data_IF_656516604614
#
_entry.id   IF_656516604614
#
_cell.length_a   1.000
_cell.length_b   1.000
_cell.length_c   1.000
_cell.angle_alpha   90.00
_cell.angle_beta   90.00
_cell.angle_gamma   90.00
#
_symmetry.space_group_name_H-M   'P 1'
#
loop_
_entity.id
_entity.type
_entity.pdbx_description
1 polymer ?
#
# COMPACT_ATOMS: atom_id res chain seq x y z
N UNK A 1 9.18 75.18 -19.34
CA UNK A 1 10.29 74.42 -19.15
C UNK A 1 10.17 73.35 -18.28
N UNK A 2 10.68 72.25 -19.32
CA UNK A 2 10.31 70.92 -18.60
C UNK A 2 9.08 70.00 -18.80
N UNK A 3 9.06 69.01 -19.08
CA UNK A 3 7.82 68.03 -19.39
C UNK A 3 8.72 67.19 -18.07
N UNK A 4 7.44 66.65 -17.36
CA UNK A 4 6.92 65.28 -16.87
C UNK A 4 6.08 64.15 -17.09
N UNK A 5 7.04 63.25 -18.46
CA UNK A 5 6.61 62.42 -18.96
C UNK A 5 6.95 60.97 -17.75
N UNK A 6 6.63 60.54 -17.29
CA UNK A 6 6.39 59.24 -17.08
C UNK A 6 6.38 58.56 -15.65
N UNK A 7 4.99 58.29 -15.19
CA UNK A 7 4.67 57.47 -14.09
C UNK A 7 3.17 57.31 -14.41
N UNK A 8 2.63 56.66 -15.82
CA UNK A 8 1.26 57.00 -15.58
C UNK A 8 1.14 54.76 -16.42
N UNK A 9 1.95 54.15 -16.33
CA UNK A 9 2.57 52.95 -17.15
C UNK A 9 2.02 52.02 -16.01
N UNK A 10 1.49 51.96 -14.88
CA UNK A 10 1.38 50.77 -13.68
C UNK A 10 0.53 51.19 -13.01
N UNK A 11 -0.73 51.84 -13.20
CA UNK A 11 -1.82 51.62 -12.80
C UNK A 11 -2.64 50.78 -13.15
N UNK A 12 -2.83 50.42 -14.69
CA UNK A 12 -3.66 49.56 -15.22
C UNK A 12 -3.25 47.66 -14.89
N UNK A 13 -1.88 47.41 -14.54
CA UNK A 13 -2.00 46.12 -14.26
C UNK A 13 -2.23 45.44 -13.13
N UNK A 14 -2.55 46.93 -11.80
CA UNK A 14 -2.32 46.05 -10.72
C UNK A 14 -4.02 45.98 -10.69
N UNK A 15 -5.03 46.55 -11.18
CA UNK A 15 -6.30 46.02 -11.14
C UNK A 15 -6.73 45.27 -12.23
N UNK A 16 -5.68 44.07 -12.51
CA UNK A 16 -5.97 42.84 -12.89
C UNK A 16 -5.78 41.73 -12.11
N UNK A 17 -5.39 42.16 -11.08
CA UNK A 17 -5.25 41.11 -10.15
C UNK A 17 -6.08 40.94 -9.03
N UNK A 18 -7.30 41.02 -9.61
CA UNK A 18 -8.36 40.57 -8.97
C UNK A 18 -9.26 39.26 -8.30
N UNK A 19 -9.01 39.47 -7.53
CA UNK A 19 -9.83 37.65 -6.58
C UNK A 19 -9.16 36.88 -7.52
N UNK A 20 -8.45 36.19 -6.77
CA UNK A 20 -7.93 34.58 -6.58
C UNK A 20 -9.32 34.17 -5.60
N UNK A 21 -10.37 33.72 -6.38
CA UNK A 21 -11.36 32.71 -5.89
C UNK A 21 -11.10 31.41 -5.89
N UNK A 22 -11.17 31.03 -4.78
CA UNK A 22 -10.80 30.10 -4.10
C UNK A 22 -11.03 28.52 -4.28
N UNK A 23 -11.02 28.46 -6.03
CA UNK A 23 -11.17 27.25 -7.09
C UNK A 23 -9.96 27.75 -8.21
N UNK A 24 -8.79 26.79 -7.51
CA UNK A 24 -7.75 26.81 -8.43
C UNK A 24 -8.32 26.11 -9.61
N UNK A 25 -8.92 26.27 -10.91
CA UNK A 25 -9.22 25.35 -11.75
C UNK A 25 -8.04 25.01 -12.56
N UNK A 26 -7.51 24.24 -12.37
CA UNK A 26 -6.38 23.50 -12.91
C UNK A 26 -6.87 23.07 -14.23
N UNK A 27 -5.63 23.58 -15.47
CA UNK A 27 -5.73 23.34 -16.50
C UNK A 27 -6.40 22.17 -17.07
N UNK A 28 -6.57 22.24 -18.12
CA UNK A 28 -7.52 20.63 -18.25
C UNK A 28 -6.91 19.23 -18.32
N UNK A 29 -5.53 19.85 -19.13
CA UNK A 29 -4.80 18.51 -19.48
C UNK A 29 -3.93 18.27 -17.98
N UNK A 30 -4.06 18.90 -17.14
CA UNK A 30 -3.31 18.60 -15.66
C UNK A 30 -4.89 17.77 -15.31
N UNK A 31 -5.49 18.27 -14.82
CA UNK A 31 -6.65 17.65 -13.96
C UNK A 31 -7.19 15.90 -15.14
N UNK A 32 -6.88 16.16 -16.03
CA UNK A 32 -6.89 14.38 -17.14
C UNK A 32 -5.53 13.63 -16.58
N UNK A 33 -4.76 14.39 -16.81
CA UNK A 33 -3.16 13.72 -16.17
C UNK A 33 -3.46 13.13 -14.45
N UNK A 34 -4.07 13.77 -13.54
CA UNK A 34 -4.45 13.11 -12.46
C UNK A 34 -5.44 12.66 -12.22
N UNK A 35 -6.64 12.42 -13.18
CA UNK A 35 -7.47 11.53 -13.06
C UNK A 35 -6.82 9.89 -13.55
N UNK A 36 -6.11 10.13 -14.44
CA UNK A 36 -5.08 9.05 -14.95
C UNK A 36 -4.59 7.88 -13.97
N UNK A 37 -3.77 8.95 -13.34
CA UNK A 37 -2.60 8.58 -12.81
C UNK A 37 -3.58 7.93 -10.96
N UNK A 38 -4.61 9.01 -10.95
CA UNK A 38 -5.63 8.23 -9.28
C UNK A 38 -6.45 6.68 -10.00
N UNK A 39 -6.82 6.79 -11.42
CA UNK A 39 -7.18 5.30 -11.62
C UNK A 39 -6.25 4.61 -12.13
N UNK A 40 -5.04 4.77 -12.16
CA UNK A 40 -4.23 3.93 -12.05
C UNK A 40 -3.76 3.39 -10.91
N UNK A 41 -3.60 4.14 -9.78
CA UNK A 41 -3.16 4.02 -8.19
C UNK A 41 -4.36 3.39 -7.83
N UNK A 42 -5.67 3.40 -8.16
CA UNK A 42 -6.78 2.69 -7.99
C UNK A 42 -6.63 1.08 -8.02
N UNK A 43 -6.62 0.99 -9.19
CA UNK A 43 -6.54 -0.53 -10.31
C UNK A 43 -5.00 -1.24 -9.50
N UNK A 44 -3.83 -0.68 -9.40
CA UNK A 44 -2.91 -1.40 -8.37
C UNK A 44 -3.29 -1.74 -6.97
N UNK A 45 -3.91 -0.85 -6.24
CA UNK A 45 -4.85 -0.87 -5.22
C UNK A 45 -5.95 -2.15 -5.06
N UNK A 46 -6.66 -2.34 -6.33
CA UNK A 46 -7.76 -3.38 -6.24
C UNK A 46 -6.71 -4.54 -6.29
N UNK A 47 -5.87 -4.61 -7.22
CA UNK A 47 -4.79 -5.97 -7.31
C UNK A 47 -4.09 -6.43 -6.22
N UNK A 48 -4.03 -5.27 -5.43
CA UNK A 48 -3.12 -5.58 -4.02
C UNK A 48 -4.05 -6.61 -3.14
N UNK A 49 -5.64 -6.16 -3.06
CA UNK A 49 -6.66 -6.42 -2.31
C UNK A 49 -7.01 -7.67 -2.26
N UNK A 50 -7.23 -7.83 -3.69
CA UNK A 50 -7.15 -9.75 -4.38
C UNK A 50 -6.23 -10.35 -3.72
N UNK A 51 -4.83 -10.18 -3.88
CA UNK A 51 -4.10 -10.75 -3.19
C UNK A 51 -4.16 -10.77 -1.61
N UNK A 52 -4.27 -10.19 -1.04
CA UNK A 52 -4.73 -10.19 0.24
C UNK A 52 -5.59 -11.18 0.32
N UNK A 53 -6.60 -10.72 0.20
CA UNK A 53 -8.10 -12.31 0.42
C UNK A 53 -7.70 -13.15 0.10
N UNK A 54 -7.08 -13.79 -1.62
CA UNK A 54 -6.21 -15.03 -1.75
C UNK A 54 -5.61 -15.61 -0.42
N UNK A 55 -4.57 -15.01 0.00
CA UNK A 55 -3.97 -15.77 0.84
C UNK A 55 -4.65 -15.55 1.86
N UNK A 56 -5.45 -14.99 2.65
CA UNK A 56 -6.57 -15.25 3.52
C UNK A 56 -7.45 -16.64 3.86
N UNK A 57 -7.89 -16.24 2.07
CA UNK A 57 -8.22 -18.07 1.97
C UNK A 57 -7.88 -18.88 2.17
N UNK A 58 -6.56 -18.92 1.41
CA UNK A 58 -5.49 -20.43 1.26
C UNK A 58 -5.49 -20.53 2.59
N UNK A 59 -4.92 -19.41 4.05
CA UNK A 59 -4.44 -19.95 5.19
C UNK A 59 -5.56 -19.52 5.58
N UNK A 60 -6.60 -20.10 5.90
CA UNK A 60 -7.67 -20.41 6.76
C UNK A 60 -8.42 -22.21 6.06
N UNK A 61 -8.01 -22.02 4.93
CA UNK A 61 -8.15 -23.75 4.68
C UNK A 61 -6.77 -24.24 4.96
N UNK A 62 -5.65 -23.94 4.82
CA UNK A 62 -4.51 -24.35 5.77
C UNK A 62 -3.62 -23.19 6.33
N UNK A 63 -3.75 -23.45 7.57
CA UNK A 63 -2.38 -22.74 8.23
C UNK A 63 -1.23 -22.79 8.28
N UNK A 64 -0.70 -23.87 7.49
CA UNK A 64 0.60 -24.65 7.25
C UNK A 64 0.68 -24.29 5.32
N UNK A 65 0.28 -23.67 4.80
CA UNK A 65 0.20 -23.22 2.92
C UNK A 65 1.75 -22.71 2.91
N UNK A 66 2.40 -23.10 1.81
CA UNK A 66 3.18 -22.34 1.25
C UNK A 66 2.59 -20.94 0.47
N UNK A 67 3.33 -20.16 0.99
CA UNK A 67 2.64 -18.47 0.93
C UNK A 67 3.91 -17.82 -0.08
N UNK A 68 4.48 -18.28 -0.73
CA UNK A 68 5.41 -17.40 -1.08
C UNK A 68 5.46 -16.52 -1.91
N UNK A 69 4.60 -17.50 -3.34
CA UNK A 69 4.32 -16.98 -4.49
C UNK A 69 3.49 -15.51 -4.09
N UNK A 70 2.13 -15.99 -3.28
CA UNK A 70 1.04 -15.06 -2.93
C UNK A 70 2.15 -13.53 -2.12
N UNK A 71 3.35 -14.15 -1.40
CA UNK A 71 3.72 -13.04 -0.66
C UNK A 71 4.75 -11.89 -1.76
N UNK A 72 5.45 -12.56 -2.60
CA UNK A 72 6.04 -12.20 -3.76
C UNK A 72 5.19 -11.12 -4.80
N UNK A 73 3.93 -12.10 -4.79
CA UNK A 73 2.89 -11.34 -5.90
C UNK A 73 2.72 -9.51 -5.02
N UNK A 74 2.20 -9.97 -3.35
CA UNK A 74 2.16 -9.32 -2.82
C UNK A 74 2.89 -8.01 -2.46
N UNK A 75 4.54 -8.06 -2.80
CA UNK A 75 5.55 -7.10 -2.23
C UNK A 75 5.48 -6.01 -3.47
N UNK A 76 5.26 -7.02 -4.87
CA UNK A 76 5.27 -6.65 -5.89
C UNK A 76 4.41 -5.15 -6.00
N UNK A 77 3.14 -5.55 -6.09
CA UNK A 77 1.82 -4.71 -5.88
C UNK A 77 1.94 -3.34 -4.96
N UNK A 78 2.46 -3.78 -3.32
CA UNK A 78 3.11 -2.85 -2.60
C UNK A 78 3.99 -1.64 -2.59
N UNK A 79 5.39 -2.40 -3.58
CA UNK A 79 6.24 -1.71 -4.36
C UNK A 79 5.69 -0.70 -5.39
N UNK A 80 4.51 -0.99 -6.12
CA UNK A 80 4.02 -0.63 -6.76
C UNK A 80 3.49 0.35 -6.58
N UNK A 81 2.58 -0.01 -5.93
CA UNK A 81 1.74 1.33 -5.18
C UNK A 81 2.61 2.59 -4.37
N UNK A 82 3.49 1.91 -3.69
CA UNK A 82 4.65 3.31 -2.95
C UNK A 82 5.24 4.05 -4.29
N UNK A 83 5.92 3.70 -5.20
CA UNK A 83 6.07 4.10 -6.26
C UNK A 83 4.84 5.40 -6.91
N UNK A 84 3.65 4.98 -6.88
CA UNK A 84 2.73 5.66 -7.77
C UNK A 84 2.44 7.00 -6.38
N UNK A 85 2.27 6.49 -5.38
CA UNK A 85 1.54 7.07 -4.27
C UNK A 85 2.98 8.56 -4.40
N UNK A 86 3.92 8.06 -4.29
CA UNK A 86 5.21 9.10 -4.31
C UNK A 86 5.27 10.54 -5.28
N UNK A 87 5.01 9.57 -6.35
CA UNK A 87 5.24 10.76 -7.91
C UNK A 87 3.67 11.83 -7.79
N UNK A 88 2.78 10.67 -6.93
CA UNK A 88 1.45 12.12 -7.27
C UNK A 88 1.20 13.19 -5.97
N UNK A 89 2.18 12.64 -5.12
CA UNK A 89 1.86 13.94 -3.60
C UNK A 89 0.41 13.62 -3.23
N UNK A 90 -0.14 14.31 -3.04
CA UNK A 90 -1.67 14.41 -2.23
C UNK A 90 -2.79 14.05 -3.71
N UNK A 91 -3.08 12.84 -3.28
CA UNK A 91 -4.29 11.92 -3.87
C UNK A 91 -5.63 12.68 -3.12
N UNK A 92 -5.94 13.41 -4.69
CA UNK A 92 -8.20 13.70 -4.34
C UNK A 92 -8.27 12.85 -4.15
N UNK A 93 -8.70 12.97 -2.86
CA UNK A 93 -9.40 12.46 -1.96
C UNK A 93 -11.50 12.49 -2.19
N UNK A 94 -11.71 11.58 -2.99
CA UNK A 94 -13.51 11.69 -3.43
C UNK A 94 -14.11 10.39 -2.41
N UNK A 95 -15.30 10.41 -2.94
CA UNK A 95 -15.96 9.14 -1.63
C UNK A 95 -15.45 7.60 -2.86
N UNK A 96 -15.18 7.46 -3.41
CA UNK A 96 -14.78 6.60 -4.50
C UNK A 96 -13.22 5.87 -3.83
N UNK A 97 -12.46 6.78 -3.96
CA UNK A 97 -11.18 7.13 -3.44
C UNK A 97 -10.85 6.45 -1.97
N UNK A 98 -11.70 7.05 -1.39
CA UNK A 98 -12.05 7.03 0.18
C UNK A 98 -12.23 5.64 0.22
N UNK A 99 -13.38 4.70 0.07
CA UNK A 99 -13.76 3.43 -0.19
C UNK A 99 -12.78 2.84 -0.30
N UNK A 100 -12.48 2.85 -1.78
CA UNK A 100 -11.48 1.98 -2.03
C UNK A 100 -10.48 1.98 -0.90
N UNK A 101 -9.80 2.49 -0.18
CA UNK A 101 -9.04 2.79 1.18
C UNK A 101 -9.20 1.85 1.84
N UNK A 102 -10.59 2.14 2.06
CA UNK A 102 -11.23 1.95 3.65
C UNK A 102 -11.57 0.08 3.22
N UNK A 103 -11.82 -0.23 2.16
CA UNK A 103 -11.96 -1.60 1.57
C UNK A 103 -10.33 -1.88 1.80
N UNK A 104 -9.08 -1.88 1.30
CA UNK A 104 -7.99 -2.20 1.75
C UNK A 104 -7.15 -2.09 2.96
N UNK A 105 -7.56 -1.12 3.85
CA UNK A 105 -7.01 -1.28 4.90
C UNK A 105 -7.80 -2.42 5.63
N UNK A 106 -8.98 -2.74 5.54
CA UNK A 106 -9.55 -3.96 5.90
C UNK A 106 -9.40 -5.27 5.34
N UNK A 107 -8.96 -5.43 4.51
CA UNK A 107 -8.16 -6.62 3.59
C UNK A 107 -6.69 -6.81 4.25
N UNK A 108 -6.21 -5.67 4.78
CA UNK A 108 -4.66 -5.50 5.33
C UNK A 108 -4.82 -6.24 6.43
N UNK A 109 -6.17 -5.58 7.28
CA UNK A 109 -6.07 -5.99 8.77
C UNK A 109 -6.59 -7.77 8.95
N UNK A 110 -7.49 -7.70 8.05
CA UNK A 110 -7.78 -9.66 7.95
C UNK A 110 -6.29 -10.42 7.40
N UNK A 111 -5.74 -9.99 6.80
CA UNK A 111 -4.38 -10.55 6.02
C UNK A 111 -3.51 -10.66 7.22
N UNK A 112 -3.58 -9.62 7.97
CA UNK A 112 -2.56 -9.96 9.07
C UNK A 112 -2.69 -10.82 10.49
N UNK A 113 -4.48 -10.83 10.70
CA UNK A 113 -4.56 -11.83 11.58
C UNK A 113 -4.14 -13.02 10.89
N UNK A 114 -4.47 -13.75 9.87
CA UNK A 114 -4.56 -14.67 9.05
C UNK A 114 -2.86 -15.21 8.68
N UNK A 115 -2.00 -14.00 8.85
CA UNK A 115 -0.80 -14.62 9.01
C UNK A 115 0.00 -15.23 10.20
N UNK A 116 -0.84 -14.17 11.30
CA UNK A 116 -0.56 -14.43 12.49
C UNK A 116 -0.62 -15.91 13.04
N UNK A 117 -2.27 -16.52 12.66
CA UNK A 117 -2.32 -17.84 12.81
C UNK A 117 -1.26 -18.70 12.33
N UNK A 118 -0.79 -18.67 11.15
CA UNK A 118 -0.18 -19.53 10.12
C UNK A 118 1.47 -19.77 11.16
N UNK A 119 2.20 -18.00 11.37
CA UNK A 119 3.28 -17.85 11.61
C UNK A 119 3.19 -18.92 13.22
N UNK A 120 2.15 -19.05 13.85
CA UNK A 120 1.54 -19.64 15.39
C UNK A 120 1.45 -20.99 15.22
N UNK A 121 1.18 -21.70 13.98
CA UNK A 121 0.84 -23.03 13.50
C UNK A 121 2.48 -23.23 12.99
N UNK A 122 2.95 -22.53 12.37
CA UNK A 122 4.09 -22.82 12.11
C UNK A 122 5.48 -23.07 13.37
N UNK A 123 5.05 -22.08 14.05
CA UNK A 123 6.42 -22.08 15.52
C UNK A 123 5.97 -23.52 16.35
N UNK A 124 4.50 -23.95 16.64
CA UNK A 124 4.32 -24.99 16.93
C UNK A 124 5.14 -26.60 16.25
N UNK A 125 4.88 -26.60 15.08
CA UNK A 125 5.35 -27.55 14.43
C UNK A 125 6.84 -27.71 14.36
N UNK A 126 7.81 -26.20 14.10
CA UNK A 126 8.80 -26.17 14.42
C UNK A 126 9.21 -26.83 16.09
N UNK A 127 8.74 -26.53 16.90
CA UNK A 127 8.85 -26.66 18.71
C UNK A 127 8.54 -28.43 18.48
N UNK A 128 7.41 -28.81 17.58
CA UNK A 128 7.31 -30.49 17.89
C UNK A 128 8.46 -31.07 17.60
N UNK A 129 8.99 -30.46 16.47
CA UNK A 129 9.99 -31.37 15.50
C UNK A 129 11.46 -31.31 16.65
N UNK A 130 11.59 -30.33 17.07
CA UNK A 130 13.13 -30.28 17.93
C UNK A 130 12.89 -31.13 19.30
N UNK A 131 11.95 -30.88 19.58
CA UNK A 131 11.79 -31.86 20.42
C UNK A 131 11.52 -33.75 20.37
N UNK A 132 10.79 -33.96 19.02
CA UNK A 132 11.60 -35.57 18.64
C UNK A 132 13.03 -35.63 18.27
N UNK A 133 13.57 -34.93 17.89
CA UNK A 133 14.87 -34.88 17.98
C UNK A 133 15.52 -35.17 18.71
N UNK A 134 15.14 -34.14 20.00
CA UNK A 134 15.92 -33.84 21.54
C UNK A 134 15.61 -35.43 21.83
N UNK A 135 14.90 -36.02 22.19
CA UNK A 135 14.09 -37.18 22.73
C UNK A 135 14.63 -38.10 21.76
N UNK A 136 14.91 -38.43 20.69
CA UNK A 136 15.81 -39.55 19.70
C UNK A 136 17.16 -39.30 20.02
N UNK A 137 17.68 -38.15 20.25
CA UNK A 137 18.87 -38.17 20.69
C UNK A 137 19.57 -38.52 22.00
N UNK A 138 18.61 -38.36 22.67
CA UNK A 138 18.79 -38.78 24.48
C UNK A 138 18.53 -40.17 24.71
N UNK A 139 17.50 -40.91 23.64
CA UNK A 139 17.53 -42.29 23.53
C UNK A 139 18.60 -43.37 23.25
N UNK A 140 19.45 -42.94 21.98
CA UNK A 140 20.57 -43.43 21.95
C UNK A 140 21.67 -43.93 22.19
N UNK A 141 22.05 -42.83 23.47
CA UNK A 141 23.20 -42.19 24.35
C UNK A 141 23.59 -44.01 25.61
N UNK A 142 22.10 -44.28 25.80
CA UNK A 142 22.13 -45.24 26.56
C UNK A 142 22.72 -46.76 26.48
N UNK A 143 22.98 -47.26 24.96
CA UNK A 143 23.25 -48.67 24.24
C UNK A 143 24.92 -48.59 23.85
N UNK A 144 25.66 -47.97 24.81
CA UNK A 144 27.05 -48.42 24.31
C UNK A 144 27.27 -48.92 26.02
N UNK A 145 27.57 -49.68 26.58
CA UNK A 145 27.83 -50.23 27.67
C UNK A 145 27.60 -51.75 27.61
N UNK A 146 28.01 -52.50 26.86
CA UNK A 146 28.86 -53.84 27.48
C UNK A 146 29.55 -54.63 26.26
#
# INVERSE_FOLDING_TARGET
MQPSTGIEYNREAAAKVGRINSGTILPTAIRASAATQVSAIMRVAKGLRKILEEEVELLNKNPLADVTEITNSKTLYLLELSRMTRRMGELPVDQVVHRQIMELRQALSLNGEALKVHLDASRSVSETIKKAIRDEESDGTYTVGR
#
